data_IF_316879207708
#
_entry.id   IF_316879207708
#
_cell.length_a   1.000
_cell.length_b   1.000
_cell.length_c   1.000
_cell.angle_alpha   90.00
_cell.angle_beta   90.00
_cell.angle_gamma   90.00
#
_symmetry.space_group_name_H-M   'P 1'
#
loop_
_entity.id
_entity.type
_entity.pdbx_description
1 polymer ?
#
# COMPACT_ATOMS: atom_id res chain seq x y z
N UNK A 1 10.32 -2.77 10.01
CA UNK A 1 9.61 -3.12 9.07
C UNK A 1 9.66 -1.67 7.81
N UNK A 2 10.29 -1.72 6.51
CA UNK A 2 10.51 -1.17 5.20
C UNK A 2 9.25 -0.82 5.08
N UNK A 3 8.18 0.47 4.48
CA UNK A 3 7.65 0.63 3.78
C UNK A 3 7.17 0.18 2.63
N UNK A 4 6.21 -0.86 2.56
CA UNK A 4 5.94 -0.64 0.81
C UNK A 4 6.04 -0.08 -0.26
N UNK A 5 5.38 1.28 0.06
CA UNK A 5 5.51 2.49 -0.49
C UNK A 5 5.83 4.08 0.07
N UNK A 6 6.53 4.81 0.30
CA UNK A 6 6.66 6.21 0.34
C UNK A 6 6.85 6.88 -0.17
N UNK A 7 5.73 8.18 -0.45
CA UNK A 7 6.24 9.02 -0.87
C UNK A 7 7.12 10.01 -0.53
N UNK A 8 7.87 10.85 -1.68
CA UNK A 8 9.11 11.35 -1.31
C UNK A 8 8.64 12.40 -0.59
N UNK A 9 7.40 13.35 -0.87
CA UNK A 9 6.80 14.34 -0.37
C UNK A 9 6.32 14.03 1.01
N UNK A 10 5.89 13.00 1.75
CA UNK A 10 5.46 12.69 2.89
C UNK A 10 4.04 12.58 2.88
N UNK A 11 3.57 12.76 1.43
CA UNK A 11 1.72 12.81 1.14
C UNK A 11 1.36 11.20 0.94
N UNK A 12 1.55 10.32 1.55
CA UNK A 12 1.61 9.41 1.78
C UNK A 12 2.57 7.65 1.84
N UNK A 13 2.01 6.93 2.62
CA UNK A 13 2.79 6.31 3.04
C UNK A 13 1.87 3.95 3.11
N UNK A 14 2.34 3.56 2.47
CA UNK A 14 2.13 2.43 2.35
C UNK A 14 2.75 1.37 3.11
N UNK A 15 2.26 0.58 4.36
CA UNK A 15 3.15 -0.50 5.04
C UNK A 15 1.89 -2.08 5.55
N UNK A 16 3.00 -2.96 5.82
CA UNK A 16 2.48 -3.97 6.45
C UNK A 16 2.69 -4.39 7.04
N UNK A 17 1.86 -4.33 8.11
CA UNK A 17 2.28 -5.28 9.62
C UNK A 17 1.75 -7.05 9.53
N UNK A 18 2.95 -7.68 9.79
CA UNK A 18 2.73 -8.79 9.78
C UNK A 18 2.09 -9.65 10.91
N UNK A 19 2.00 -8.80 12.14
CA UNK A 19 2.30 -9.21 13.61
C UNK A 19 -0.01 -9.08 13.69
N UNK A 20 -0.43 -8.15 13.05
CA UNK A 20 -1.51 -7.64 13.00
C UNK A 20 -2.48 -8.43 11.57
N UNK A 21 -1.59 -9.02 10.35
CA UNK A 21 -2.49 -8.71 9.05
C UNK A 21 -2.99 -7.59 8.78
N UNK A 22 -2.17 -6.73 9.01
CA UNK A 22 -3.03 -4.97 8.64
C UNK A 22 -2.11 -4.50 7.37
N UNK A 23 -2.69 -3.89 6.33
CA UNK A 23 -2.28 -3.19 5.17
C UNK A 23 -2.94 -1.50 5.32
N UNK A 24 -1.92 -0.55 5.82
CA UNK A 24 -2.17 0.45 6.57
C UNK A 24 -1.72 1.28 5.32
N UNK A 25 -2.77 2.53 5.46
CA UNK A 25 -2.12 4.06 4.79
C UNK A 25 -2.39 4.95 5.62
N UNK A 26 -0.92 5.49 5.13
CA UNK A 26 -0.79 6.39 6.24
C UNK A 26 -0.48 8.05 5.16
N UNK A 27 -1.29 9.00 5.93
CA UNK A 27 -0.92 9.96 5.30
C UNK A 27 -0.70 11.55 6.45
N UNK A 28 0.23 11.95 6.78
CA UNK A 28 0.35 12.82 7.78
C UNK A 28 0.14 13.97 7.71
N UNK A 29 0.17 14.32 6.46
CA UNK A 29 0.29 15.55 6.08
C UNK A 29 -1.66 15.94 6.19
N UNK A 30 -2.46 14.66 5.79
CA UNK A 30 -3.86 15.21 6.07
C UNK A 30 -4.24 14.45 7.48
N UNK A 31 -3.68 14.06 8.35
CA UNK A 31 -3.93 13.46 9.02
C UNK A 31 -4.66 11.97 9.01
N UNK A 32 -4.55 11.31 7.80
CA UNK A 32 -5.23 10.25 7.65
C UNK A 32 -4.35 8.76 7.85
N UNK A 33 -5.14 7.99 8.32
CA UNK A 33 -4.51 6.39 8.96
C UNK A 33 -5.96 6.15 8.56
N UNK A 34 -5.40 4.95 7.95
CA UNK A 34 -6.22 3.74 7.68
C UNK A 34 -5.98 2.58 7.33
N UNK A 35 -6.39 1.28 7.87
CA UNK A 35 -6.21 -0.05 7.26
C UNK A 35 -7.08 -1.07 6.92
N UNK A 36 -6.48 -1.94 6.07
CA UNK A 36 -7.57 -3.29 5.53
C UNK A 36 -6.62 -4.48 6.09
N UNK A 37 -7.73 -5.29 7.01
CA UNK A 37 -6.96 -6.66 7.22
C UNK A 37 -6.89 -7.47 5.94
N UNK A 38 -5.80 -7.97 5.56
CA UNK A 38 -5.44 -8.87 4.37
C UNK A 38 -4.59 -9.55 5.03
N UNK A 39 -4.68 -11.11 4.89
CA UNK A 39 -4.03 -12.44 4.44
C UNK A 39 -2.70 -12.18 3.36
N UNK A 40 -2.13 -13.17 3.59
CA UNK A 40 -1.52 -13.58 2.42
C UNK A 40 -1.73 -13.90 1.03
N UNK A 41 -3.01 -14.53 0.73
CA UNK A 41 -3.72 -14.43 -0.59
C UNK A 41 -4.29 -13.22 -1.29
N UNK A 42 -4.70 -12.16 0.12
CA UNK A 42 -5.30 -10.93 -0.94
C UNK A 42 -3.85 -9.96 -0.74
N UNK A 43 -3.06 -9.96 0.00
CA UNK A 43 -2.02 -9.43 -0.66
C UNK A 43 -1.02 -9.79 -2.25
N UNK A 44 -1.45 -11.32 -2.30
CA UNK A 44 -0.92 -11.53 -3.88
C UNK A 44 -1.76 -10.74 -4.96
N UNK A 45 -3.06 -11.10 -4.47
CA UNK A 45 -3.52 -10.85 -5.18
C UNK A 45 -3.80 -9.08 -5.92
N UNK A 46 -3.73 -8.03 -4.47
CA UNK A 46 -3.38 -6.90 -4.86
C UNK A 46 -2.37 -6.28 -5.44
N UNK A 47 -1.20 -6.94 -4.93
CA UNK A 47 0.08 -7.33 -5.60
C UNK A 47 -0.07 -7.38 -7.27
N UNK A 48 -0.93 -8.51 -7.81
CA UNK A 48 -1.01 -8.61 -9.18
C UNK A 48 -1.83 -7.73 -10.24
N UNK A 49 -2.61 -7.55 -8.97
CA UNK A 49 -3.94 -6.18 -9.53
C UNK A 49 -3.05 -4.27 -9.90
N UNK A 50 -1.94 -4.27 -8.62
CA UNK A 50 -1.08 -3.39 -8.64
C UNK A 50 -0.39 -3.18 -10.32
N UNK A 51 0.42 -4.06 -10.49
CA UNK A 51 1.19 -4.95 -11.35
C UNK A 51 0.51 -4.51 -12.69
N UNK A 52 -0.80 -5.05 -12.88
CA UNK A 52 -1.58 -4.93 -13.96
C UNK A 52 -1.67 -3.13 -14.64
N UNK A 53 -2.26 -2.74 -13.18
CA UNK A 53 -2.35 -1.34 -13.45
C UNK A 53 -1.45 -0.15 -14.04
N UNK A 54 -0.36 -0.81 -13.35
CA UNK A 54 1.21 -0.32 -13.43
C UNK A 54 1.70 -0.49 -14.84
N UNK A 55 1.22 -0.96 -15.71
CA UNK A 55 1.60 -1.72 -17.21
C UNK A 55 0.39 -0.60 -17.88
N UNK A 56 -0.69 -0.63 -17.51
CA UNK A 56 -1.38 0.42 -18.07
C UNK A 56 -1.41 1.91 -18.09
N UNK A 57 -0.73 1.88 -16.97
CA UNK A 57 -0.73 3.18 -16.52
C UNK A 57 0.91 4.07 -17.32
N UNK A 58 1.46 2.91 -17.31
CA UNK A 58 2.94 3.56 -18.18
C UNK A 58 2.64 3.30 -19.48
N UNK A 59 1.95 3.60 -20.15
CA UNK A 59 1.08 3.37 -21.68
C UNK A 59 0.78 5.12 -22.03
N UNK A 60 0.69 6.18 -20.97
CA UNK A 60 0.25 7.17 -20.40
C UNK A 60 0.83 8.50 -21.00
#
# INVERSE_FOLDING_TARGET
MDALYQHPDGMGELLFDAETSRLLLLNDAEGLHAYALIGPAGLRDVAAKLLALANDVGSL
#
